data_IF_858710907511
#
_entry.id   IF_858710907511
#
_cell.length_a   1.000
_cell.length_b   1.000
_cell.length_c   1.000
_cell.angle_alpha   90.00
_cell.angle_beta   90.00
_cell.angle_gamma   90.00
#
_symmetry.space_group_name_H-M   'P 1'
#
loop_
_entity.id
_entity.type
_entity.pdbx_description
1 polymer ?
#
# COMPACT_ATOMS: atom_id res chain seq x y z
N UNK A 1 3.28 29.89 10.74
CA UNK A 1 2.45 30.55 9.71
C UNK A 1 3.30 31.19 8.44
N UNK A 2 3.79 30.58 7.84
CA UNK A 2 4.84 30.96 6.70
C UNK A 2 5.34 30.24 5.79
N UNK A 3 5.21 30.26 4.23
CA UNK A 3 6.05 30.48 3.62
C UNK A 3 5.25 28.28 2.37
N UNK A 4 4.18 27.80 3.00
CA UNK A 4 4.20 26.77 1.97
C UNK A 4 3.47 27.07 1.05
N UNK A 5 3.26 28.33 0.53
CA UNK A 5 2.09 28.63 -0.35
C UNK A 5 2.87 28.92 -1.78
N UNK A 6 4.14 29.81 -1.97
CA UNK A 6 4.35 30.41 -3.27
C UNK A 6 5.62 29.12 -4.02
N UNK A 7 6.21 27.91 -3.28
CA UNK A 7 6.75 26.50 -4.09
C UNK A 7 5.94 25.96 -4.41
N UNK A 8 4.73 25.83 -3.32
CA UNK A 8 3.74 24.89 -3.69
C UNK A 8 2.81 25.18 -5.07
N UNK A 9 2.67 26.21 -4.64
CA UNK A 9 2.00 27.14 -6.43
C UNK A 9 2.80 26.85 -7.67
N UNK A 10 3.85 27.33 -7.72
CA UNK A 10 5.00 26.41 -8.24
C UNK A 10 4.83 25.14 -9.40
N UNK A 11 4.79 24.58 -8.00
CA UNK A 11 5.11 23.19 -8.28
C UNK A 11 3.85 22.60 -8.86
N UNK A 12 2.77 23.18 -8.28
CA UNK A 12 1.44 23.06 -8.76
C UNK A 12 0.68 23.09 -10.78
N UNK A 13 1.50 24.06 -10.95
CA UNK A 13 2.03 24.64 -12.56
C UNK A 13 2.57 23.95 -12.69
N UNK A 14 3.37 22.94 -12.72
CA UNK A 14 4.27 22.56 -13.84
C UNK A 14 3.74 21.06 -13.81
N UNK A 15 2.35 20.53 -13.18
CA UNK A 15 1.84 18.91 -13.11
C UNK A 15 0.35 19.53 -13.71
N UNK A 16 0.51 18.31 -14.40
CA UNK A 16 -1.20 18.22 -14.78
C UNK A 16 -2.58 18.65 -13.74
N UNK A 17 -3.39 19.44 -13.84
CA UNK A 17 -4.71 19.00 -13.40
C UNK A 17 -5.48 18.49 -13.66
N UNK A 18 -6.32 17.26 -13.11
CA UNK A 18 -7.27 16.57 -13.72
C UNK A 18 -8.37 16.67 -13.28
N UNK A 19 -9.47 16.36 -14.02
CA UNK A 19 -10.82 16.39 -13.51
C UNK A 19 -11.36 14.38 -13.33
N UNK A 20 -12.31 14.41 -12.76
CA UNK A 20 -12.89 12.83 -12.53
C UNK A 20 -12.83 12.37 -13.95
N UNK A 21 -13.47 12.40 -14.91
CA UNK A 21 -12.92 11.73 -16.41
C UNK A 21 -11.71 12.36 -17.21
N UNK A 22 -11.41 12.87 -16.66
CA UNK A 22 -9.91 13.23 -17.10
C UNK A 22 -8.63 11.85 -17.26
N UNK A 23 -8.21 11.54 -18.38
CA UNK A 23 -6.98 10.49 -18.70
C UNK A 23 -5.96 10.48 -17.54
N UNK A 24 -4.92 9.88 -16.50
CA UNK A 24 -4.02 10.18 -16.29
C UNK A 24 -3.08 10.19 -17.45
N UNK A 25 -1.90 11.16 -17.01
CA UNK A 25 -1.13 11.83 -17.40
C UNK A 25 0.10 10.42 -17.79
N UNK A 26 0.92 10.36 -18.88
CA UNK A 26 2.28 9.32 -19.41
C UNK A 26 2.75 9.31 -18.08
N UNK A 27 3.50 7.82 -17.28
CA UNK A 27 3.92 8.09 -15.94
C UNK A 27 5.62 8.65 -16.34
N UNK A 28 5.65 8.94 -17.28
CA UNK A 28 6.59 9.86 -17.68
C UNK A 28 7.21 11.28 -17.71
N UNK A 29 5.70 11.67 -17.67
CA UNK A 29 5.62 13.23 -17.61
C UNK A 29 5.83 13.41 -15.76
N UNK A 30 5.82 12.44 -14.84
CA UNK A 30 6.02 12.91 -13.36
C UNK A 30 7.51 13.43 -12.97
N UNK A 31 6.77 14.50 -11.70
CA UNK A 31 8.42 14.82 -12.00
C UNK A 31 9.45 14.21 -11.29
N UNK A 32 10.78 14.85 -11.35
CA UNK A 32 11.70 14.25 -10.88
C UNK A 32 11.97 14.53 -9.48
N UNK A 33 11.41 15.73 -9.12
CA UNK A 33 11.55 16.38 -8.07
C UNK A 33 10.30 17.14 -7.92
N UNK A 34 9.47 17.07 -6.62
CA UNK A 34 9.14 15.84 -6.17
C UNK A 34 8.67 14.77 -6.66
N UNK A 35 9.80 13.56 -5.99
CA UNK A 35 9.83 12.56 -7.14
C UNK A 35 8.76 11.31 -7.18
N UNK A 36 8.12 11.59 -8.59
CA UNK A 36 6.59 11.10 -8.69
C UNK A 36 6.00 11.43 -8.89
N UNK A 37 5.87 12.94 -8.51
CA UNK A 37 4.41 13.49 -8.08
C UNK A 37 3.76 14.07 -9.92
N UNK A 38 2.64 13.62 -10.46
CA UNK A 38 2.58 13.09 -11.63
C UNK A 38 1.20 14.07 -11.66
N UNK A 39 0.38 14.23 -11.00
CA UNK A 39 -1.22 15.10 -11.72
C UNK A 39 -1.51 15.37 -10.10
N UNK A 40 -2.13 16.47 -9.95
CA UNK A 40 -3.27 16.96 -9.31
C UNK A 40 -4.72 16.68 -9.55
N UNK A 41 -6.00 16.84 -8.48
CA UNK A 41 -6.77 17.08 -9.14
C UNK A 41 -7.86 15.61 -8.65
N UNK A 42 -8.75 15.72 -9.84
CA UNK A 42 -9.83 14.56 -9.61
C UNK A 42 -10.44 14.04 -8.74
N UNK A 43 -10.84 13.03 -8.33
CA UNK A 43 -11.62 12.28 -7.14
C UNK A 43 -11.16 11.12 -6.66
N UNK A 44 -11.54 10.46 -5.36
CA UNK A 44 -10.94 9.37 -5.18
C UNK A 44 -12.53 8.12 -5.18
N UNK A 45 -13.43 7.87 -6.03
CA UNK A 45 -14.05 7.50 -6.68
C UNK A 45 -13.46 5.36 -6.48
N UNK A 46 -14.31 4.69 -6.44
CA UNK A 46 -13.31 3.55 -6.61
C UNK A 46 -13.26 3.17 -7.84
N UNK A 47 -13.79 3.66 -9.32
CA UNK A 47 -13.29 3.68 -10.22
C UNK A 47 -12.11 4.39 -10.57
N UNK A 48 -11.92 5.48 -10.21
CA UNK A 48 -10.55 6.34 -10.34
C UNK A 48 -9.49 5.81 -9.19
N UNK A 49 -9.82 5.34 -8.65
CA UNK A 49 -8.42 4.82 -7.53
C UNK A 49 -8.28 3.24 -8.13
N UNK A 50 -9.17 2.49 -8.32
CA UNK A 50 -9.17 1.23 -9.76
C UNK A 50 -8.35 1.84 -10.77
N UNK A 51 -8.77 2.33 -11.57
CA UNK A 51 -7.70 3.48 -12.76
C UNK A 51 -5.99 3.43 -12.42
N UNK A 52 -6.33 4.21 -11.22
CA UNK A 52 -5.02 4.87 -11.12
C UNK A 52 -4.07 3.49 -10.51
N UNK A 53 -4.66 2.79 -9.71
CA UNK A 53 -3.50 1.62 -9.11
C UNK A 53 -3.08 0.44 -10.33
N UNK A 54 -4.49 0.11 -11.41
CA UNK A 54 -3.71 -0.10 -12.61
C UNK A 54 -2.66 0.01 -13.57
N UNK A 55 -2.77 1.67 -13.27
CA UNK A 55 -1.39 2.23 -14.44
C UNK A 55 -0.22 2.25 -13.34
N UNK A 56 -0.36 2.06 -12.05
CA UNK A 56 1.07 2.29 -10.87
C UNK A 56 1.02 3.80 -10.18
N UNK A 57 -0.27 4.36 -10.33
CA UNK A 57 -0.39 5.47 -9.50
C UNK A 57 -1.24 5.48 -8.37
N UNK A 58 -0.58 6.22 -7.58
CA UNK A 58 -1.32 6.16 -6.06
C UNK A 58 -1.62 7.50 -5.54
N UNK A 59 -3.09 7.89 -4.62
CA UNK A 59 -2.97 9.04 -4.01
C UNK A 59 -2.37 9.28 -2.96
N UNK A 60 -1.34 10.38 -2.84
CA UNK A 60 -0.67 10.73 -1.79
C UNK A 60 -0.99 12.24 -0.85
N UNK A 61 -1.59 12.69 -0.38
CA UNK A 61 -1.77 14.38 0.07
C UNK A 61 -2.28 14.47 1.53
N UNK A 62 -1.81 15.26 2.35
CA UNK A 62 -2.63 15.95 3.58
C UNK A 62 -4.07 16.36 3.34
N UNK A 63 -4.86 16.40 4.44
CA UNK A 63 -6.38 16.87 4.90
C UNK A 63 -6.10 17.92 4.46
N UNK A 64 -6.82 18.85 2.99
CA UNK A 64 -7.00 19.95 2.97
C UNK A 64 -6.31 20.08 1.78
N UNK A 65 -5.39 19.70 1.57
CA UNK A 65 -4.50 19.80 0.28
C UNK A 65 -5.37 18.94 -1.03
N UNK A 66 -4.98 19.96 -2.33
CA UNK A 66 -6.00 19.03 -3.62
C UNK A 66 -5.15 17.30 -3.64
N UNK A 67 -6.11 16.43 -4.38
CA UNK A 67 -5.73 15.22 -4.03
C UNK A 67 -4.27 15.05 -4.94
N UNK A 68 -3.19 14.42 -4.59
CA UNK A 68 -2.22 14.29 -5.66
C UNK A 68 -1.94 12.88 -5.87
N UNK A 69 -0.94 12.62 -7.08
CA UNK A 69 -1.07 11.19 -7.67
C UNK A 69 0.48 11.42 -7.79
N UNK A 70 0.65 9.62 -7.45
CA UNK A 70 2.50 9.96 -7.56
C UNK A 70 2.23 8.37 -8.15
N UNK A 71 3.98 8.29 -9.02
CA UNK A 71 4.01 6.99 -9.23
C UNK A 71 5.98 7.41 -9.50
N UNK A 72 5.97 7.15 -8.18
CA UNK A 72 7.74 7.53 -8.11
C UNK A 72 9.21 6.45 -9.06
N UNK A 73 9.95 6.94 -9.02
CA UNK A 73 11.30 6.62 -9.74
C UNK A 73 12.29 6.06 -8.85
N UNK A 74 13.11 5.68 -8.36
CA UNK A 74 12.30 3.89 -8.09
C UNK A 74 11.58 3.83 -8.00
N UNK A 75 10.86 2.51 -7.74
CA UNK A 75 9.88 2.07 -7.21
C UNK A 75 10.43 0.85 -6.33
N UNK A 76 10.19 0.91 -5.12
CA UNK A 76 10.13 -0.18 -4.80
C UNK A 76 9.18 -1.49 -4.39
N UNK A 77 9.62 -2.24 -4.88
CA UNK A 77 8.92 -3.65 -4.83
C UNK A 77 9.59 -4.76 -3.94
N UNK A 78 8.40 -5.70 -3.83
CA UNK A 78 8.93 -7.43 -3.62
C UNK A 78 8.25 -8.19 -4.00
N UNK A 79 9.09 -9.01 -4.54
CA UNK A 79 8.68 -10.68 -5.08
C UNK A 79 8.37 -11.33 -4.15
N UNK A 80 7.55 -12.19 -4.11
CA UNK A 80 6.65 -12.89 -3.04
C UNK A 80 7.77 -14.01 -2.79
N UNK A 81 8.57 -14.64 -3.94
CA UNK A 81 9.51 -15.79 -3.69
C UNK A 81 11.13 -15.29 -3.24
N UNK A 82 11.20 -13.86 -3.28
CA UNK A 82 12.46 -12.96 -2.27
C UNK A 82 12.47 -12.18 -1.20
N UNK A 83 11.29 -13.16 -0.41
CA UNK A 83 10.97 -12.67 1.09
C UNK A 83 12.31 -13.07 1.64
N UNK A 84 12.64 -12.01 2.20
CA UNK A 84 13.50 -12.06 3.60
C UNK A 84 13.48 -12.97 5.07
N UNK A 85 13.42 -13.33 5.64
CA UNK A 85 12.97 -13.49 7.17
C UNK A 85 13.67 -13.97 7.94
N UNK A 86 14.56 -13.02 8.99
CA UNK A 86 15.81 -13.07 9.78
C UNK A 86 15.39 -14.09 10.54
N UNK A 87 16.54 -14.62 11.31
CA UNK A 87 16.74 -15.57 12.07
C UNK A 87 15.72 -15.04 13.30
N UNK A 88 16.01 -13.92 14.11
CA UNK A 88 15.23 -13.62 14.66
C UNK A 88 13.90 -13.72 14.52
N UNK A 89 12.85 -13.02 13.34
CA UNK A 89 11.94 -12.95 13.11
C UNK A 89 11.23 -14.53 12.99
N UNK A 90 12.15 -15.45 12.53
CA UNK A 90 11.95 -16.60 12.14
C UNK A 90 11.22 -17.64 13.64
N UNK A 91 12.11 -17.16 14.60
CA UNK A 91 11.59 -17.51 15.65
C UNK A 91 10.90 -17.48 16.44
N UNK A 92 10.27 -15.60 16.34
CA UNK A 92 8.94 -15.00 16.62
C UNK A 92 7.63 -15.60 15.96
N UNK A 93 7.60 -16.37 14.79
CA UNK A 93 6.82 -16.74 13.96
C UNK A 93 6.26 -18.40 14.87
N UNK A 94 7.41 -18.83 14.98
CA UNK A 94 7.21 -20.04 15.61
C UNK A 94 7.18 -20.29 17.29
N UNK A 95 7.26 -19.38 18.01
CA UNK A 95 7.13 -18.79 19.29
C UNK A 95 5.99 -18.73 19.91
N UNK A 96 5.64 -17.42 19.20
CA UNK A 96 4.51 -16.47 19.73
C UNK A 96 3.00 -16.78 19.23
N UNK A 97 2.41 -16.92 20.37
CA UNK A 97 0.93 -17.15 20.25
C UNK A 97 0.36 -15.74 19.66
N UNK A 98 -0.05 -16.15 18.23
CA UNK A 98 -1.17 -15.00 17.80
C UNK A 98 -1.91 -15.67 16.68
N UNK A 99 -3.08 -15.28 16.21
CA UNK A 99 -3.52 -15.47 15.36
C UNK A 99 -4.17 -14.47 14.33
N UNK A 100 -3.87 -15.26 12.81
CA UNK A 100 -3.76 -14.29 11.46
C UNK A 100 -5.23 -14.56 11.44
N UNK A 101 -6.12 -13.30 11.29
CA UNK A 101 -7.17 -13.10 10.28
C UNK A 101 -7.22 -11.96 9.38
N UNK A 102 -8.09 -12.07 8.14
CA UNK A 102 -8.05 -10.84 6.97
C UNK A 102 -9.25 -11.14 6.88
N UNK A 103 -9.57 -9.23 6.20
CA UNK A 103 -11.06 -8.59 6.67
C UNK A 103 -11.66 -8.83 7.60
N UNK A 104 -11.07 -8.84 8.43
CA UNK A 104 -11.85 -9.18 10.04
C UNK A 104 -12.30 -7.40 11.18
N UNK A 105 -11.55 -6.94 10.36
CA UNK A 105 -11.49 -5.58 11.73
C UNK A 105 -10.76 -4.56 10.24
N UNK A 106 -10.87 -4.29 9.43
CA UNK A 106 -10.24 -3.71 8.45
C UNK A 106 -10.34 -2.24 8.38
N UNK A 107 -11.92 -1.61 8.82
CA UNK A 107 -11.80 -0.58 9.80
C UNK A 107 -10.94 -0.14 10.60
N UNK A 108 -10.75 -0.89 11.76
CA UNK A 108 -10.09 -0.74 12.74
C UNK A 108 -8.44 -0.88 12.36
N UNK A 109 -7.82 -1.18 11.42
CA UNK A 109 -6.46 -1.39 10.75
C UNK A 109 -6.12 0.22 10.16
N UNK A 110 -7.04 0.03 9.42
CA UNK A 110 -7.02 1.53 8.86
C UNK A 110 -6.85 2.47 9.71
N UNK A 111 -7.53 2.82 10.83
CA UNK A 111 -7.56 3.62 12.19
C UNK A 111 -6.52 3.29 12.70
N UNK A 112 -6.31 2.44 12.98
CA UNK A 112 -4.59 1.99 13.95
C UNK A 112 -3.41 2.57 12.69
N UNK A 113 -3.32 2.70 11.64
CA UNK A 113 -2.71 3.37 10.26
C UNK A 113 -2.30 4.42 10.61
N UNK A 114 -3.82 5.09 10.90
CA UNK A 114 -3.88 6.66 10.98
C UNK A 114 -3.34 7.16 11.94
N UNK A 115 -3.21 6.61 13.01
CA UNK A 115 -2.25 7.55 14.07
C UNK A 115 -1.28 8.02 13.84
N UNK A 116 -0.93 8.89 14.33
CA UNK A 116 0.48 9.53 14.34
C UNK A 116 1.66 8.59 14.24
N UNK A 117 2.81 8.61 13.93
CA UNK A 117 3.93 8.08 14.36
C UNK A 117 4.47 9.20 15.25
N UNK A 118 5.37 8.21 16.22
CA UNK A 118 6.28 8.91 17.12
C UNK A 118 7.21 9.93 16.77
N UNK A 119 7.03 10.62 15.54
CA UNK A 119 8.01 12.03 14.75
C UNK A 119 6.68 12.71 14.18
N UNK A 120 5.63 12.41 13.93
CA UNK A 120 4.61 12.89 13.10
C UNK A 120 3.46 13.23 13.46
N UNK A 121 3.11 15.02 13.18
CA UNK A 121 2.05 15.58 14.24
C UNK A 121 0.65 15.56 13.37
N UNK A 122 1.07 14.66 11.83
CA UNK A 122 -0.05 14.54 11.06
C UNK A 122 0.25 13.07 10.39
N UNK A 123 -0.93 12.46 9.97
CA UNK A 123 -1.33 11.45 8.65
C UNK A 123 -1.93 11.78 7.29
N UNK A 124 -1.92 11.32 6.54
CA UNK A 124 -1.93 11.52 5.31
C UNK A 124 -3.51 10.72 5.08
N UNK A 125 -3.67 9.59 6.12
CA UNK A 125 -4.99 8.63 6.27
C UNK A 125 -6.23 9.54 6.84
N UNK A 126 -6.37 10.43 6.28
CA UNK A 126 -7.60 10.88 6.90
C UNK A 126 -9.11 10.84 6.59
N UNK A 127 -10.12 11.26 6.65
CA UNK A 127 -11.78 11.28 6.73
C UNK A 127 -11.92 10.50 4.98
N UNK A 128 -11.46 11.10 3.93
CA UNK A 128 -11.85 11.22 2.73
C UNK A 128 -10.98 9.64 2.58
N UNK A 129 -9.62 9.12 2.73
CA UNK A 129 -8.82 8.48 2.42
C UNK A 129 -9.48 7.10 2.78
N UNK A 130 -10.15 7.30 4.28
CA UNK A 130 -10.69 6.16 5.11
C UNK A 130 -11.90 5.48 4.44
N UNK A 131 -13.07 6.24 4.30
CA UNK A 131 -14.16 6.28 3.80
C UNK A 131 -14.03 5.56 2.06
N UNK A 132 -12.86 6.78 1.07
CA UNK A 132 -12.22 5.77 -0.22
C UNK A 132 -11.97 4.40 -0.31
N UNK A 133 -11.53 3.93 1.04
CA UNK A 133 -10.54 2.50 0.59
C UNK A 133 -11.43 1.46 1.75
N UNK A 134 -12.52 1.82 2.70
CA UNK A 134 -13.42 1.28 3.10
C UNK A 134 -14.47 0.97 1.80
N UNK A 135 -15.13 1.99 0.74
CA UNK A 135 -15.36 1.41 -0.21
C UNK A 135 -14.78 0.28 -1.28
N UNK A 136 -13.90 0.49 -1.81
CA UNK A 136 -13.09 -0.35 -2.26
C UNK A 136 -13.12 -1.73 -1.26
N UNK A 137 -12.84 -1.76 -0.02
CA UNK A 137 -13.07 -3.23 1.00
C UNK A 137 -14.38 -3.75 0.86
N UNK A 138 -15.28 -2.66 0.77
CA UNK A 138 -17.00 -3.39 0.35
C UNK A 138 -17.14 -3.83 -0.50
N UNK A 139 -16.31 -3.75 -1.96
CA UNK A 139 -16.32 -4.42 -3.05
C UNK A 139 -15.14 -5.62 -3.24
N UNK A 140 -14.49 -6.07 -2.25
CA UNK A 140 -13.32 -6.84 -2.17
C UNK A 140 -12.40 -6.86 -3.20
N UNK A 141 -11.59 -5.32 -2.95
CA UNK A 141 -10.70 -5.22 -3.70
C UNK A 141 -9.47 -4.52 -2.58
N UNK A 142 -9.72 -3.87 -1.47
CA UNK A 142 -8.84 -3.77 -0.45
C UNK A 142 -9.23 -4.75 0.55
N UNK A 143 -7.98 -5.10 1.32
CA UNK A 143 -8.30 -5.94 1.92
C UNK A 143 -7.22 -5.91 3.09
N UNK A 144 -7.59 -6.20 4.19
CA UNK A 144 -6.37 -6.12 5.71
C UNK A 144 -6.07 -7.17 6.17
N UNK A 145 -4.85 -7.57 6.72
CA UNK A 145 -4.26 -8.73 7.03
C UNK A 145 -4.06 -8.33 8.92
N UNK A 146 -4.32 -8.73 9.66
CA UNK A 146 -4.72 -8.86 11.07
C UNK A 146 -3.55 -9.58 11.70
N UNK A 147 -3.08 -9.25 13.01
CA UNK A 147 -2.40 -9.83 14.26
C UNK A 147 -3.16 -9.74 15.11
N UNK A 148 -3.14 -10.82 15.99
CA UNK A 148 -4.05 -10.83 17.20
C UNK A 148 -3.71 -11.50 18.17
N UNK A 149 -3.59 -11.08 19.71
CA UNK A 149 -2.75 -11.60 20.44
C UNK A 149 -3.49 -11.43 21.16
N UNK A 150 -4.09 -12.76 22.48
CA UNK A 150 -5.28 -12.51 23.27
C UNK A 150 -6.87 -12.14 23.14
N UNK A 151 -6.65 -11.81 22.18
CA UNK A 151 -8.35 -11.46 21.56
C UNK A 151 -8.15 -9.95 20.73
N UNK A 152 -6.56 -9.22 20.95
CA UNK A 152 -6.56 -7.96 20.93
C UNK A 152 -6.06 -7.81 19.77
N UNK A 153 -6.24 -6.43 18.78
CA UNK A 153 -5.63 -6.47 16.99
C UNK A 153 -4.16 -5.80 17.50
N UNK A 154 -3.24 -6.66 17.67
CA UNK A 154 -1.68 -6.36 17.87
C UNK A 154 -1.09 -5.34 17.03
N UNK A 155 -1.50 -5.85 15.77
CA UNK A 155 -0.52 -5.18 14.40
C UNK A 155 -1.01 -5.86 12.93
N UNK A 156 -1.14 -5.05 12.20
CA UNK A 156 -1.47 -5.40 10.98
C UNK A 156 -1.27 -4.52 9.48
N UNK A 157 -1.58 -4.69 8.61
CA UNK A 157 -1.82 -4.08 7.70
C UNK A 157 -2.72 -4.06 6.51
N UNK A 158 -2.87 -2.93 5.53
CA UNK A 158 -4.00 -3.20 4.38
C UNK A 158 -3.09 -2.74 2.93
N UNK A 159 -3.70 -3.05 2.32
CA UNK A 159 -3.63 -2.58 0.54
C UNK A 159 -5.26 -3.02 -0.34
N UNK A 160 -4.48 -3.42 -1.43
CA UNK A 160 -5.39 -3.62 -2.78
C UNK A 160 -5.03 -4.67 -3.50
N UNK A 161 -5.79 -5.50 -3.62
CA UNK A 161 -5.22 -6.30 -4.73
C UNK A 161 -5.61 -6.30 -6.22
N UNK A 162 -5.28 -6.50 -7.13
CA UNK A 162 -5.61 -6.12 -8.42
C UNK A 162 -4.76 -7.26 -9.54
N UNK A 163 -5.86 -7.92 -10.25
CA UNK A 163 -4.70 -9.20 -10.99
C UNK A 163 -3.96 -10.07 -9.82
N UNK A 164 -2.88 -10.14 -10.30
CA UNK A 164 -1.59 -10.60 -9.32
C UNK A 164 0.00 -9.43 -9.24
N UNK A 165 -1.49 -8.19 -8.52
CA UNK A 165 -0.32 -7.57 -7.71
C UNK A 165 -1.30 -6.88 -6.54
N UNK A 166 -0.29 -6.95 -5.33
CA UNK A 166 -0.40 -6.24 -3.77
C UNK A 166 0.03 -5.26 -3.82
N UNK A 167 -1.14 -3.57 -3.28
CA UNK A 167 -0.26 -2.61 -3.63
C UNK A 167 -0.27 -2.23 -1.42
N UNK A 168 0.52 -2.35 -0.81
CA UNK A 168 0.58 -2.20 0.05
C UNK A 168 0.43 -0.81 0.72
N UNK A 169 -0.23 -0.49 1.42
CA UNK A 169 -0.72 0.84 1.82
C UNK A 169 0.30 1.37 2.73
N UNK A 170 -0.62 0.63 4.42
CA UNK A 170 0.00 1.23 5.37
C UNK A 170 0.22 -0.03 6.24
N UNK A 171 1.40 -0.36 7.47
CA UNK A 171 1.35 -0.81 8.65
C UNK A 171 1.27 -0.69 9.85
N UNK A 172 0.69 -1.11 11.03
CA UNK A 172 0.94 -0.57 12.15
C UNK A 172 1.15 -1.64 12.79
N UNK A 173 2.19 -1.85 14.41
CA UNK A 173 1.98 -2.29 15.36
C UNK A 173 1.90 -1.45 16.55
N UNK A 174 1.15 -2.37 17.99
CA UNK A 174 1.24 -2.07 19.01
C UNK A 174 2.35 -2.67 20.28
N UNK A 175 2.09 -4.37 19.18
CA UNK A 175 3.08 -4.98 20.12
C UNK A 175 4.59 -5.17 19.01
N UNK A 176 5.71 -5.83 19.47
CA UNK A 176 6.91 -5.46 18.48
C UNK A 176 6.70 -6.82 17.54
N UNK A 177 7.21 -6.53 16.19
CA UNK A 177 6.67 -7.49 15.50
C UNK A 177 5.93 -7.86 15.01
N UNK A 178 4.47 -7.26 15.37
CA UNK A 178 3.70 -7.49 14.91
C UNK A 178 2.52 -7.35 13.64
N UNK A 179 2.98 -6.12 12.94
CA UNK A 179 3.48 -6.07 11.71
C UNK A 179 4.05 -6.41 10.91
N UNK A 180 5.09 -7.20 11.13
CA UNK A 180 5.76 -8.24 10.98
C UNK A 180 5.10 -9.38 10.06
N UNK A 181 4.51 -10.07 11.60
CA UNK A 181 4.28 -11.23 11.18
C UNK A 181 2.89 -11.44 10.33
N UNK A 182 2.03 -10.13 10.33
CA UNK A 182 0.94 -9.84 9.72
C UNK A 182 1.48 -10.02 7.61
N UNK A 183 2.33 -9.50 8.06
CA UNK A 183 3.19 -8.99 6.35
C UNK A 183 3.87 -10.31 5.73
N UNK A 184 4.27 -11.40 6.85
CA UNK A 184 4.81 -12.81 6.12
C UNK A 184 3.97 -13.31 5.81
N UNK A 185 3.01 -13.72 6.94
CA UNK A 185 1.69 -14.05 6.13
C UNK A 185 0.85 -14.29 4.59
N UNK A 186 0.95 -12.84 4.60
CA UNK A 186 0.53 -12.15 3.52
C UNK A 186 1.42 -12.46 2.62
N UNK A 187 2.51 -12.39 2.64
CA UNK A 187 3.60 -12.53 1.27
C UNK A 187 3.70 -14.34 1.15
N UNK A 188 3.37 -15.17 2.02
CA UNK A 188 3.40 -16.65 1.80
C UNK A 188 2.08 -17.06 1.08
N UNK A 189 1.00 -16.17 1.88
CA UNK A 189 -0.04 -16.92 0.85
C UNK A 189 -0.32 -15.69 -0.58
N UNK A 190 -0.11 -14.91 -0.84
CA UNK A 190 0.85 -14.32 -2.19
C UNK A 190 1.30 -15.16 -3.03
N UNK A 191 2.27 -15.59 -2.17
CA UNK A 191 2.91 -16.67 -3.31
C UNK A 191 2.16 -17.99 -3.53
N UNK A 192 1.53 -18.59 -2.49
CA UNK A 192 0.68 -19.86 -2.84
C UNK A 192 -0.61 -19.54 -4.31
N UNK A 193 -1.19 -18.20 -3.73
CA UNK A 193 -2.62 -17.27 -4.81
C UNK A 193 -1.68 -16.83 -6.46
N UNK A 194 -0.55 -17.19 -6.58
CA UNK A 194 0.51 -16.90 -7.71
C UNK A 194 0.73 -15.47 -7.93
N UNK A 195 1.04 -14.58 -6.93
CA UNK A 195 0.86 -13.00 -7.49
C UNK A 195 2.43 -12.86 -7.51
N UNK A 196 2.66 -12.16 -8.27
CA UNK A 196 4.02 -11.77 -8.92
C UNK A 196 4.30 -10.81 -8.22
N UNK A 197 4.04 -9.73 -7.75
CA UNK A 197 4.49 -8.54 -6.72
C UNK A 197 3.91 -8.11 -6.17
N UNK A 198 4.37 -7.45 -5.01
CA UNK A 198 4.02 -6.55 -3.68
C UNK A 198 4.66 -5.48 -4.25
N UNK A 199 3.54 -4.41 -4.45
CA UNK A 199 4.30 -2.60 -4.85
C UNK A 199 4.38 -2.01 -3.41
N UNK A 200 5.34 -1.54 -2.88
CA UNK A 200 5.89 -0.89 -1.53
C UNK A 200 6.00 0.42 -1.85
N UNK A 201 6.18 0.97 -2.98
CA UNK A 201 5.65 2.30 -3.47
C UNK A 201 7.27 2.97 -3.38
N UNK A 202 7.58 3.14 -2.26
CA UNK A 202 8.50 3.86 -1.52
C UNK A 202 9.57 2.94 -0.59
N UNK A 203 11.29 3.15 -0.64
CA UNK A 203 12.30 2.65 -0.26
C UNK A 203 12.31 3.25 1.28
N UNK A 204 12.32 1.93 2.23
CA UNK A 204 12.20 2.31 3.88
C UNK A 204 13.73 1.04 3.77
N UNK A 205 14.36 1.14 5.09
CA UNK A 205 15.18 0.15 5.65
C UNK A 205 14.30 -1.39 6.28
N UNK A 206 13.19 -0.95 6.46
CA UNK A 206 11.86 -1.86 7.18
C UNK A 206 11.99 -2.79 5.76
N UNK A 207 11.31 -2.80 4.69
CA UNK A 207 10.93 -2.95 3.43
C UNK A 207 12.61 -3.85 3.16
N UNK A 208 13.39 -2.82 2.98
CA UNK A 208 14.15 -3.62 2.43
C UNK A 208 15.11 -4.91 3.26
N UNK A 209 14.66 -4.88 4.40
CA UNK A 209 15.13 -5.53 5.28
C UNK A 209 14.19 -7.16 5.48
N UNK A 210 13.09 -7.23 4.57
CA UNK A 210 12.62 -8.30 4.41
C UNK A 210 12.13 -8.54 2.69
N UNK A 211 13.21 -7.91 1.79
CA UNK A 211 13.63 -8.54 0.76
C UNK A 211 13.31 -7.60 -0.35
N UNK A 212 12.56 -6.58 0.24
CA UNK A 212 12.20 -5.84 -1.20
C UNK A 212 13.34 -4.75 -1.55
N UNK A 213 13.15 -4.44 -3.14
CA UNK A 213 14.19 -3.72 -3.79
C UNK A 213 13.46 -2.56 -4.48
N UNK A 214 14.61 -2.08 -5.10
CA UNK A 214 14.28 -0.97 -6.08
C UNK A 214 14.37 -1.29 -7.62
N UNK A 215 13.60 -0.83 -8.28
CA UNK A 215 13.42 -1.34 -10.04
C UNK A 215 12.96 0.02 -10.12
N UNK A 216 13.67 0.19 -11.60
CA UNK A 216 12.97 1.64 -12.23
C UNK A 216 11.57 1.68 -12.47
N UNK A 217 11.11 2.50 -13.08
CA UNK A 217 9.82 2.99 -13.41
C UNK A 217 8.95 2.08 -14.56
N UNK A 218 10.04 2.21 -15.10
CA UNK A 218 9.77 1.29 -16.55
C UNK A 218 9.69 0.10 -16.42
N UNK A 219 10.72 -0.69 -16.11
CA UNK A 219 10.26 -2.12 -15.36
C UNK A 219 9.04 -2.56 -14.61
N UNK A 220 8.99 -1.27 -13.19
CA UNK A 220 7.67 -2.06 -12.65
C UNK A 220 6.61 -1.75 -13.81
N UNK A 221 6.25 -0.62 -14.28
CA UNK A 221 4.99 -0.48 -15.83
C UNK A 221 5.06 -1.81 -16.37
N UNK A 222 6.16 -1.99 -17.09
CA UNK A 222 6.13 -3.57 -17.89
C UNK A 222 5.66 -4.87 -17.23
N UNK A 223 5.91 -4.49 -15.84
CA UNK A 223 5.92 -6.36 -14.78
C UNK A 223 3.99 -6.04 -14.75
N UNK A 224 3.82 -5.01 -13.73
CA UNK A 224 2.72 -4.17 -13.57
C UNK A 224 1.24 -4.51 -14.84
N UNK A 225 1.69 -4.19 -16.03
CA UNK A 225 0.98 -4.40 -16.93
C UNK A 225 0.28 -5.63 -17.10
N UNK A 226 1.31 -6.73 -17.50
CA UNK A 226 0.97 -8.09 -17.36
C UNK A 226 0.41 -8.61 -16.33
N UNK A 227 0.32 -8.77 -15.12
CA UNK A 227 0.01 -9.01 -13.77
C UNK A 227 -1.34 -8.68 -13.35
N UNK A 228 -1.62 -7.27 -13.54
CA UNK A 228 -2.87 -6.82 -13.46
C UNK A 228 -4.20 -6.88 -14.67
N UNK A 229 -3.33 -7.54 -15.78
CA UNK A 229 -4.49 -8.50 -16.90
C UNK A 229 -4.95 -9.76 -16.19
N UNK A 230 -4.50 -10.59 -15.46
CA UNK A 230 -4.70 -11.78 -14.94
C UNK A 230 -5.77 -11.53 -14.00
N UNK A 231 -6.81 -12.88 -13.95
CA UNK A 231 -8.29 -12.40 -13.16
C UNK A 231 -7.95 -11.87 -11.87
N UNK A 232 -8.53 -11.51 -11.11
CA UNK A 232 -8.21 -11.20 -9.54
C UNK A 232 -8.49 -11.95 -8.64
N UNK A 233 -8.12 -11.95 -7.40
CA UNK A 233 -8.35 -12.92 -6.75
C UNK A 233 -9.86 -12.97 -6.19
N UNK A 234 -10.33 -14.37 -5.75
CA UNK A 234 -11.94 -14.26 -5.11
C UNK A 234 -11.94 -12.69 -4.06
N UNK A 235 -13.39 -12.39 -4.15
CA UNK A 235 -13.61 -11.31 -3.44
C UNK A 235 -13.25 -11.13 -1.74
N UNK A 236 -13.99 -12.10 -1.63
CA UNK A 236 -13.55 -12.75 0.21
C UNK A 236 -12.21 -13.68 0.07
N UNK A 237 -11.24 -13.29 0.56
CA UNK A 237 -10.03 -13.74 1.01
C UNK A 237 -10.07 -14.52 2.16
N UNK A 238 -9.72 -15.90 1.86
CA UNK A 238 -9.46 -17.25 3.29
C UNK A 238 -8.22 -17.56 3.06
N UNK A 239 -7.16 -17.18 4.05
CA UNK A 239 -5.97 -17.51 4.05
C UNK A 239 -6.22 -18.88 4.43
N UNK A 240 -5.39 -19.75 3.83
CA UNK A 240 -5.42 -21.66 3.66
C UNK A 240 -3.50 -21.92 4.67
N UNK A 241 -2.56 -20.72 4.04
CA UNK A 241 -1.21 -21.03 4.54
C UNK A 241 -1.06 -20.62 5.96
N UNK A 242 -1.11 -21.54 6.50
CA UNK A 242 -0.49 -21.49 8.14
C UNK A 242 1.27 -21.76 7.99
N UNK A 243 2.22 -20.79 9.27
CA UNK A 243 3.54 -20.67 9.33
C UNK A 243 3.45 -22.80 10.24
N UNK A 244 4.35 -23.68 9.48
CA UNK A 244 4.71 -24.66 10.22
C UNK A 244 5.86 -24.66 11.73
N UNK A 245 5.53 -24.92 12.34
CA UNK A 245 6.28 -25.47 13.45
C UNK A 245 7.71 -26.25 13.09
#
# INVERSE_FOLDING_TARGET
MISLSFSFFLLISMISWITSDSPFPPLETALIAPNGLLAAGGDLSPKRLIEAYRQGIFPWFNAGEPILWWSPNPRMVLFPNELKISHSLCKILHNSHYEILVDSAFNQVMQACALPRKKETSTWIHSDILSAYTALHNMGIAHSIETWENGELSGGLYGIAQGKVFFGESMFFKTPNASKIAFVHLVKQLERWGFGMIDCQMKTAHLASLGAREITRIEFAQKLKQLVASPNQDQKWHFDYVWRK
#
